data_IF_592823840545
#
_entry.id   IF_592823840545
#
_cell.length_a   1.000
_cell.length_b   1.000
_cell.length_c   1.000
_cell.angle_alpha   90.00
_cell.angle_beta   90.00
_cell.angle_gamma   90.00
#
_symmetry.space_group_name_H-M   'P 1'
#
loop_
_entity.id
_entity.type
_entity.pdbx_description
1 polymer ?
#
# COMPACT_ATOMS: atom_id res chain seq x y z
N UNK A 1 -25.54 27.85 -18.42
CA UNK A 1 -23.96 27.55 -17.97
C UNK A 1 -24.09 26.96 -16.49
N UNK A 2 -24.22 26.20 -16.79
CA UNK A 2 -24.20 25.19 -14.98
C UNK A 2 -23.03 26.20 -14.32
N UNK A 3 -22.93 26.46 -13.14
CA UNK A 3 -22.01 26.83 -12.33
C UNK A 3 -21.05 25.41 -11.98
N UNK A 4 -19.71 25.72 -12.64
CA UNK A 4 -18.74 24.95 -11.95
C UNK A 4 -18.54 24.66 -10.03
N UNK A 5 -19.38 23.82 -9.77
CA UNK A 5 -19.15 23.13 -8.85
C UNK A 5 -17.73 23.51 -8.40
N UNK A 6 -16.80 24.37 -7.66
CA UNK A 6 -15.84 24.33 -7.52
C UNK A 6 -15.62 23.12 -5.67
N UNK A 7 -14.99 22.14 -6.13
CA UNK A 7 -14.31 20.83 -5.08
C UNK A 7 -14.10 22.01 -3.64
N UNK A 8 -14.72 21.30 -2.95
CA UNK A 8 -14.92 21.85 -1.59
C UNK A 8 -13.71 22.13 -0.65
N UNK A 9 -12.80 21.35 -1.44
CA UNK A 9 -11.36 20.60 -1.03
C UNK A 9 -9.79 21.82 -1.49
N UNK A 10 -10.67 22.81 -2.14
CA UNK A 10 -9.87 24.11 -2.51
C UNK A 10 -9.97 24.90 -1.17
N UNK A 11 -9.18 24.99 -0.87
CA UNK A 11 -8.61 26.27 0.34
C UNK A 11 -7.89 25.99 1.79
N UNK A 12 -6.96 24.85 2.18
CA UNK A 12 -6.51 25.26 3.80
C UNK A 12 -5.15 25.51 2.92
N UNK A 13 -4.55 26.33 3.45
CA UNK A 13 -3.15 26.78 3.43
C UNK A 13 -2.04 26.20 4.75
N UNK A 14 -1.39 26.09 4.78
CA UNK A 14 -0.74 25.53 6.23
C UNK A 14 -0.49 24.39 7.19
N UNK A 15 -0.16 24.32 8.22
CA UNK A 15 0.00 23.15 9.14
C UNK A 15 -1.42 22.59 9.59
N UNK A 16 -2.63 23.20 9.22
CA UNK A 16 -3.66 22.54 9.59
C UNK A 16 -3.84 21.56 8.30
N UNK A 17 -3.46 21.77 7.13
CA UNK A 17 -3.61 21.22 6.14
C UNK A 17 -3.05 19.25 6.23
N UNK A 18 -1.79 20.00 6.54
CA UNK A 18 -0.86 18.68 6.67
C UNK A 18 -1.83 17.95 8.31
N UNK A 19 -1.99 18.45 8.84
CA UNK A 19 -2.68 17.63 9.98
C UNK A 19 -3.66 17.08 9.74
N UNK A 20 -4.60 17.58 8.88
CA UNK A 20 -5.95 17.19 8.04
C UNK A 20 -5.30 15.76 7.25
N UNK A 21 -4.42 16.09 6.93
CA UNK A 21 -3.96 14.99 5.65
C UNK A 21 -3.77 13.83 6.48
N UNK A 22 -2.92 13.68 7.80
CA UNK A 22 -2.50 13.14 8.20
C UNK A 22 -3.59 12.06 8.98
N UNK A 23 -4.44 12.78 9.34
CA UNK A 23 -5.73 12.31 10.10
C UNK A 23 -6.24 11.48 8.77
N UNK A 24 -6.69 11.70 7.68
CA UNK A 24 -7.00 11.03 6.43
C UNK A 24 -6.16 10.03 6.32
N UNK A 25 -4.90 10.17 6.47
CA UNK A 25 -4.11 8.92 6.14
C UNK A 25 -3.57 7.53 7.21
N UNK A 26 -4.28 8.08 8.54
CA UNK A 26 -4.55 7.17 9.12
C UNK A 26 -5.77 6.60 9.31
N UNK A 27 -6.90 7.06 9.05
CA UNK A 27 -8.03 6.62 8.75
C UNK A 27 -7.99 5.41 7.56
N UNK A 28 -7.36 5.82 6.64
CA UNK A 28 -7.09 5.01 5.14
C UNK A 28 -6.41 3.39 6.10
N UNK A 29 -5.05 3.77 6.57
CA UNK A 29 -4.47 2.69 7.39
C UNK A 29 -5.34 2.11 8.11
N UNK A 30 -6.32 2.56 9.05
CA UNK A 30 -7.00 2.25 10.06
C UNK A 30 -8.49 1.07 9.42
N UNK A 31 -8.38 1.30 8.34
CA UNK A 31 -9.54 1.15 6.95
C UNK A 31 -9.30 -0.26 6.30
N UNK A 32 -8.17 -0.30 5.67
CA UNK A 32 -6.90 -1.48 5.35
C UNK A 32 -7.28 -2.39 6.29
N UNK A 33 -6.33 -2.52 7.66
CA UNK A 33 -6.14 -2.87 8.61
C UNK A 33 -7.34 -4.00 9.14
N UNK A 34 -8.70 -2.98 9.10
CA UNK A 34 -9.88 -3.68 9.80
C UNK A 34 -10.40 -4.63 8.91
N UNK A 35 -10.50 -3.68 7.40
CA UNK A 35 -11.21 -4.66 6.55
C UNK A 35 -10.51 -5.62 5.15
N UNK A 36 -9.23 -5.51 5.11
CA UNK A 36 -8.19 -6.20 4.31
C UNK A 36 -7.67 -7.35 5.16
N UNK A 37 -8.10 -8.62 5.14
CA UNK A 37 -7.06 -9.68 5.40
C UNK A 37 -5.84 -9.78 4.59
N UNK A 38 -5.48 -9.22 3.65
CA UNK A 38 -4.20 -9.45 3.16
C UNK A 38 -3.46 -8.22 3.50
N UNK A 39 -3.97 -6.94 3.88
CA UNK A 39 -3.06 -5.84 4.60
C UNK A 39 -2.81 -6.09 5.96
N UNK A 40 -3.63 -6.76 7.04
CA UNK A 40 -3.50 -7.37 7.87
C UNK A 40 -2.74 -8.33 7.91
N UNK A 41 -2.06 -9.51 7.15
CA UNK A 41 -1.02 -10.24 7.04
C UNK A 41 0.17 -10.14 6.58
N UNK A 42 0.04 -8.89 5.78
CA UNK A 42 1.23 -8.45 5.55
C UNK A 42 1.57 -7.22 6.29
N UNK A 43 0.56 -6.57 7.40
CA UNK A 43 1.16 -5.82 8.54
C UNK A 43 2.31 -6.90 9.31
N UNK A 44 1.61 -7.75 9.93
CA UNK A 44 1.89 -8.45 11.00
C UNK A 44 3.62 -9.20 10.27
N UNK A 45 3.65 -9.34 9.19
CA UNK A 45 4.75 -10.01 8.24
C UNK A 45 6.15 -8.92 8.46
N UNK A 46 5.76 -7.57 7.98
CA UNK A 46 6.53 -6.77 8.19
C UNK A 46 6.80 -6.18 9.01
N UNK A 47 5.73 -6.05 10.66
CA UNK A 47 6.16 -6.45 11.52
C UNK A 47 7.32 -7.07 12.29
N UNK A 48 7.48 -8.09 11.89
CA UNK A 48 8.41 -9.20 12.20
C UNK A 48 9.73 -8.93 11.14
N UNK A 49 10.01 -8.81 9.49
CA UNK A 49 10.88 -8.76 8.99
C UNK A 49 11.71 -7.74 9.08
N UNK A 50 10.57 -6.34 9.52
CA UNK A 50 11.86 -4.95 9.51
C UNK A 50 12.79 -4.61 10.74
N UNK A 51 12.35 -5.17 11.81
CA UNK A 51 13.17 -5.31 13.18
C UNK A 51 14.41 -6.12 12.82
N UNK A 52 13.89 -7.46 12.19
CA UNK A 52 14.93 -8.36 11.66
C UNK A 52 15.88 -7.59 10.30
N UNK A 53 15.76 -7.21 9.51
CA UNK A 53 16.90 -6.67 9.20
C UNK A 53 17.17 -5.35 9.47
N UNK A 54 16.43 -4.88 10.31
CA UNK A 54 17.28 -3.44 11.35
C UNK A 54 18.70 -4.07 11.99
N UNK A 55 17.85 -4.79 12.94
CA UNK A 55 18.85 -5.45 14.23
C UNK A 55 19.26 -6.87 14.43
N UNK A 56 18.60 -7.83 13.34
CA UNK A 56 19.22 -9.14 13.08
C UNK A 56 20.01 -9.19 12.07
N UNK A 57 19.74 -8.87 10.71
CA UNK A 57 20.33 -9.24 9.36
C UNK A 57 21.62 -8.64 9.60
N UNK A 58 22.97 -9.42 9.65
CA UNK A 58 24.39 -8.70 9.44
C UNK A 58 24.64 -8.51 7.53
N UNK A 59 24.58 -7.25 7.57
CA UNK A 59 24.31 -6.71 6.41
C UNK A 59 25.08 -4.98 5.68
N UNK A 60 25.22 -4.88 5.04
CA UNK A 60 25.44 -3.23 5.01
C UNK A 60 24.46 -2.58 4.48
N UNK A 61 24.84 -1.15 5.32
CA UNK A 61 23.18 0.00 5.50
C UNK A 61 22.43 -0.02 4.53
N UNK A 62 23.08 -0.51 3.34
CA UNK A 62 22.22 0.26 1.69
C UNK A 62 21.20 -1.74 1.77
N UNK A 63 21.91 -2.41 1.84
CA UNK A 63 21.30 -4.06 1.80
C UNK A 63 19.87 -3.92 2.76
N UNK A 64 19.86 -3.64 4.30
CA UNK A 64 19.56 -3.43 5.29
C UNK A 64 18.22 -2.45 4.89
N UNK A 65 18.80 -1.47 3.87
CA UNK A 65 17.24 -0.19 3.66
C UNK A 65 16.56 -0.84 2.60
N UNK A 66 17.18 -1.86 1.47
CA UNK A 66 16.34 -2.75 0.31
C UNK A 66 15.32 -3.94 1.00
N UNK A 67 16.04 -4.46 2.30
CA UNK A 67 15.02 -5.43 2.82
C UNK A 67 14.10 -4.62 3.72
N UNK A 68 14.26 -3.32 4.21
CA UNK A 68 12.88 -2.71 4.77
C UNK A 68 11.77 -1.85 3.36
N UNK A 69 12.67 -1.30 2.56
CA UNK A 69 11.85 -1.06 1.73
C UNK A 69 11.26 -2.13 0.82
N UNK A 70 11.49 -3.14 0.31
CA UNK A 70 10.55 -4.07 -0.26
C UNK A 70 9.67 -4.72 0.91
N UNK A 71 9.87 -4.85 1.95
CA UNK A 71 9.17 -5.11 3.20
C UNK A 71 7.78 -3.95 2.94
N UNK A 72 8.16 -3.20 3.09
CA UNK A 72 7.11 -1.79 3.56
C UNK A 72 6.17 -1.60 1.68
N UNK A 73 7.12 -2.00 0.77
CA UNK A 73 6.25 -2.11 -0.99
C UNK A 73 5.47 -2.84 -0.87
N UNK A 74 5.40 -4.29 -0.10
CA UNK A 74 4.19 -4.81 0.26
C UNK A 74 2.98 -4.57 0.44
N UNK A 75 3.40 -3.57 1.31
CA UNK A 75 1.70 -3.06 2.20
C UNK A 75 1.42 -2.08 1.31
N UNK A 76 2.40 -0.85 0.58
CA UNK A 76 1.63 0.16 -0.10
C UNK A 76 0.91 -0.43 -1.19
N UNK A 77 1.58 -1.58 -2.12
CA UNK A 77 0.98 -1.96 -3.16
C UNK A 77 -0.64 -2.46 -2.96
N UNK A 78 -0.07 -3.21 -1.45
CA UNK A 78 -1.80 -3.94 -0.97
C UNK A 78 -2.65 -2.83 -0.91
N UNK A 79 -2.03 -1.50 -0.25
CA UNK A 79 -3.49 -0.57 -0.02
C UNK A 79 -4.16 0.35 -1.36
N UNK A 80 -3.16 0.03 -2.33
CA UNK A 80 -3.31 0.49 -3.80
C UNK A 80 -4.32 -0.64 -4.30
N UNK A 81 -4.09 -1.83 -4.35
CA UNK A 81 -4.77 -2.56 -4.77
C UNK A 81 -6.69 -2.71 -3.95
N UNK A 82 -6.38 -2.57 -2.81
CA UNK A 82 -8.08 -2.32 -2.63
C UNK A 82 -8.33 -1.13 -2.23
N UNK A 83 -7.16 0.12 -2.73
CA UNK A 83 -8.44 1.13 -2.93
C UNK A 83 -8.75 1.03 -4.33
N UNK A 84 -8.34 0.54 -5.43
CA UNK A 84 -8.68 0.28 -6.64
C UNK A 84 -9.80 -0.31 -6.53
N UNK A 85 -9.93 -1.87 -5.70
CA UNK A 85 -11.28 -2.63 -5.56
C UNK A 85 -12.16 -2.02 -5.28
N UNK A 86 -12.37 -0.86 -3.86
CA UNK A 86 -13.14 -0.44 -3.38
C UNK A 86 -13.42 0.42 -4.85
N UNK A 87 -12.98 1.53 -4.87
CA UNK A 87 -13.55 2.12 -6.19
C UNK A 87 -14.32 1.67 -7.11
N UNK A 88 -13.63 0.16 -7.81
CA UNK A 88 -14.18 0.07 -9.25
C UNK A 88 -15.60 -0.97 -8.28
N UNK A 89 -15.56 -1.43 -7.25
CA UNK A 89 -17.11 -2.08 -7.28
C UNK A 89 -17.99 -0.84 -6.67
N UNK A 90 -17.68 0.64 -6.03
CA UNK A 90 -18.38 1.21 -5.92
C UNK A 90 -19.01 1.68 -7.31
N UNK A 91 -18.72 2.11 -8.72
CA UNK A 91 -18.94 2.31 -9.65
C UNK A 91 -19.88 1.68 -10.38
N UNK A 92 -20.47 0.03 -10.14
CA UNK A 92 -21.15 -0.81 -11.09
C UNK A 92 -21.10 -2.65 -10.68
N UNK A 93 -21.81 -2.58 -9.79
CA UNK A 93 -22.16 -4.28 -9.42
C UNK A 93 -22.43 -5.35 -11.16
N UNK A 94 -22.44 -4.77 -12.28
CA UNK A 94 -22.24 -5.56 -13.30
C UNK A 94 -20.67 -5.88 -14.26
N UNK A 95 -21.03 -7.23 -14.13
CA UNK A 95 -19.52 -7.41 -14.52
C UNK A 95 -18.96 -6.82 -15.64
N UNK A 96 -18.21 -5.39 -15.65
CA UNK A 96 -17.55 -4.81 -16.40
C UNK A 96 -16.33 -5.74 -16.91
N UNK A 97 -16.05 -5.41 -18.53
CA UNK A 97 -14.88 -6.27 -18.69
C UNK A 97 -13.16 -5.14 -18.25
N UNK A 98 -13.34 -3.76 -18.06
CA UNK A 98 -12.30 -3.23 -17.95
C UNK A 98 -12.23 -3.35 -16.12
N UNK A 99 -13.45 -3.68 -15.49
CA UNK A 99 -13.21 -3.62 -13.63
C UNK A 99 -12.80 -4.85 -13.51
N UNK A 100 -12.66 -5.81 -14.10
CA UNK A 100 -12.22 -7.22 -14.46
C UNK A 100 -10.43 -6.53 -13.98
N UNK A 101 -10.57 -6.57 -15.22
CA UNK A 101 -8.59 -5.90 -15.91
C UNK A 101 -8.23 -5.05 -14.73
N UNK A 102 -8.94 -3.98 -14.06
CA UNK A 102 -8.39 -3.27 -13.57
C UNK A 102 -7.78 -4.26 -11.99
N UNK A 103 -8.79 -4.81 -11.80
CA UNK A 103 -8.71 -5.98 -10.35
C UNK A 103 -7.59 -6.74 -10.37
N UNK A 104 -7.57 -7.59 -11.55
CA UNK A 104 -6.58 -8.34 -12.55
C UNK A 104 -5.36 -7.73 -11.80
N UNK A 105 -5.19 -6.61 -12.32
CA UNK A 105 -3.68 -5.53 -12.38
C UNK A 105 -3.09 -5.39 -11.04
N UNK A 106 -4.25 -5.21 -10.29
CA UNK A 106 -3.92 -5.12 -8.73
C UNK A 106 -3.26 -6.30 -8.04
N UNK A 107 -4.21 -7.11 -8.49
CA UNK A 107 -3.68 -8.45 -7.80
C UNK A 107 -2.02 -8.83 -8.32
N UNK A 108 -2.09 -8.46 -9.78
CA UNK A 108 -0.84 -8.58 -10.41
C UNK A 108 0.44 -8.19 -9.64
N UNK A 109 0.61 -6.77 -9.50
CA UNK A 109 1.23 -6.03 -9.14
C UNK A 109 1.37 -6.13 -7.26
N UNK A 110 0.78 -7.29 -6.54
CA UNK A 110 0.79 -7.64 -5.10
C UNK A 110 1.77 -8.79 -5.09
N UNK A 111 1.29 -9.75 -6.45
CA UNK A 111 1.95 -10.76 -6.72
C UNK A 111 3.48 -10.30 -7.03
N UNK A 112 3.57 -9.62 -7.69
CA UNK A 112 5.00 -8.76 -7.67
C UNK A 112 5.83 -8.31 -6.96
N UNK A 113 4.94 -7.78 -6.03
CA UNK A 113 5.61 -7.31 -5.18
C UNK A 113 6.31 -8.16 -3.82
N UNK A 114 5.67 -9.10 -3.87
CA UNK A 114 5.70 -10.62 -3.41
C UNK A 114 7.03 -11.22 -3.53
N UNK A 115 6.88 -11.56 -4.79
CA UNK A 115 8.47 -11.94 -5.13
C UNK A 115 9.21 -11.04 -5.25
N UNK A 116 9.16 -9.87 -5.25
CA UNK A 116 10.57 -8.85 -4.83
C UNK A 116 11.12 -9.16 -3.73
N UNK A 117 9.91 -9.24 -2.83
CA UNK A 117 9.99 -8.94 -1.03
C UNK A 117 11.03 -10.21 -1.07
N UNK A 118 10.56 -11.62 -1.70
CA UNK A 118 11.79 -13.13 -1.36
C UNK A 118 12.85 -12.62 -2.12
N UNK A 119 12.69 -12.22 -3.60
CA UNK A 119 14.26 -12.29 -4.38
C UNK A 119 15.39 -11.46 -3.31
N UNK A 120 14.75 -10.35 -2.79
CA UNK A 120 15.45 -9.07 -2.37
C UNK A 120 16.37 -9.67 -0.87
N UNK A 121 15.24 -10.40 -0.21
CA UNK A 121 15.60 -11.12 1.05
C UNK A 121 16.05 -12.40 0.68
N UNK A 122 15.76 -13.51 -0.22
CA UNK A 122 16.73 -14.26 -0.44
C UNK A 122 18.32 -14.17 -0.91
N UNK A 123 18.63 -13.11 -1.50
CA UNK A 123 20.04 -12.16 -2.22
C UNK A 123 20.45 -11.99 -0.76
N UNK A 124 20.08 -10.97 -0.24
CA UNK A 124 20.52 -10.68 1.27
C UNK A 124 21.12 -11.53 2.07
N UNK A 125 20.42 -12.45 2.15
CA UNK A 125 20.82 -13.85 3.03
C UNK A 125 21.75 -14.75 2.53
N UNK A 126 21.73 -15.34 1.63
CA UNK A 126 22.14 -16.55 0.85
C UNK A 126 23.01 -15.75 -0.69
N UNK A 127 23.52 -14.66 -1.72
CA UNK A 127 24.18 -14.25 -1.94
C UNK A 127 25.36 -13.32 -1.83
#
# INVERSE_FOLDING_TARGET
>A
MTPHQESPFKGKTGLRRLLNAFGYSLDGLRAAFRHEDAFRQLSLLALLLVPLALFVVDATPLARALLVASSIATLIIELLNSAIEAAVDHTSLERHPLAKRAKDMGSAAQLLGLVNLLLVWGLVLFG
#
